data_IF_396829288735
#
_entry.id   IF_396829288735
#
_cell.length_a   1.000
_cell.length_b   1.000
_cell.length_c   1.000
_cell.angle_alpha   90.00
_cell.angle_beta   90.00
_cell.angle_gamma   90.00
#
_symmetry.space_group_name_H-M   'P 1'
#
loop_
_entity.id
_entity.type
_entity.pdbx_description
1 polymer ?
#
# COMPACT_ATOMS: atom_id res chain seq x y z
N UNK A 1 -12.52 67.60 -30.23
CA UNK A 1 -13.15 66.42 -30.46
C UNK A 1 -12.46 65.75 -29.27
N UNK A 2 -12.77 65.60 -27.72
CA UNK A 2 -13.88 65.60 -26.87
C UNK A 2 -14.01 63.75 -27.20
N UNK A 3 -13.83 63.53 -26.06
CA UNK A 3 -14.64 63.49 -24.58
C UNK A 3 -14.62 62.42 -23.25
N UNK A 4 -13.93 62.47 -22.29
CA UNK A 4 -14.87 62.37 -21.18
C UNK A 4 -14.97 61.12 -21.28
N UNK A 5 -14.68 60.24 -20.47
CA UNK A 5 -14.65 59.88 -19.00
C UNK A 5 -15.58 59.34 -17.96
N UNK A 6 -15.13 58.45 -17.25
CA UNK A 6 -15.82 58.38 -15.76
C UNK A 6 -15.34 57.23 -14.88
N UNK A 7 -14.69 57.61 -13.55
CA UNK A 7 -14.59 56.52 -12.37
C UNK A 7 -15.71 56.68 -12.07
N UNK A 8 -16.09 55.57 -11.66
CA UNK A 8 -17.48 55.40 -10.02
C UNK A 8 -16.46 53.95 -9.19
N UNK A 9 -15.45 54.75 -7.86
CA UNK A 9 -15.39 53.65 -7.18
C UNK A 9 -16.52 53.80 -5.62
N UNK A 10 -16.97 52.92 -4.97
CA UNK A 10 -17.15 52.97 -3.68
C UNK A 10 -16.69 51.96 -2.67
N UNK A 11 -15.59 52.50 -1.85
CA UNK A 11 -15.34 51.66 -0.57
C UNK A 11 -16.07 52.48 0.65
N UNK A 12 -16.81 51.59 1.50
CA UNK A 12 -16.59 52.18 2.85
C UNK A 12 -16.72 50.85 3.62
N UNK A 13 -16.92 50.35 4.74
CA UNK A 13 -16.97 49.26 5.53
C UNK A 13 -17.81 48.53 6.01
N UNK A 14 -18.00 47.91 6.99
CA UNK A 14 -18.68 47.64 7.88
C UNK A 14 -18.32 45.72 8.52
N UNK A 15 -17.87 46.19 9.35
CA UNK A 15 -17.28 44.62 10.57
C UNK A 15 -18.96 43.62 10.05
N UNK A 16 -18.56 42.93 9.96
CA UNK A 16 -19.19 41.48 9.70
C UNK A 16 -18.14 40.46 10.13
N UNK A 17 -18.01 39.94 11.54
CA UNK A 17 -17.10 38.92 11.68
C UNK A 17 -17.72 37.54 10.86
N UNK A 18 -17.45 37.13 9.76
CA UNK A 18 -17.86 36.10 9.82
C UNK A 18 -16.58 35.06 10.18
N UNK A 19 -17.74 34.31 11.20
CA UNK A 19 -17.29 33.03 11.97
C UNK A 19 -17.06 32.70 10.57
N UNK A 20 -15.78 32.10 9.94
CA UNK A 20 -15.32 30.97 9.22
C UNK A 20 -15.83 29.41 10.14
N UNK A 21 -17.07 29.35 10.10
CA UNK A 21 -17.30 27.81 10.40
C UNK A 21 -16.72 27.37 9.17
N UNK A 22 -15.21 26.85 9.49
CA UNK A 22 -14.79 25.77 8.77
C UNK A 22 -15.73 24.38 9.23
N UNK A 23 -16.25 23.94 8.13
CA UNK A 23 -16.68 22.87 8.68
C UNK A 23 -16.32 21.85 9.12
N UNK A 24 -16.00 21.68 10.56
CA UNK A 24 -14.88 20.46 11.24
C UNK A 24 -15.14 19.14 10.44
N UNK A 25 -14.33 18.93 9.70
CA UNK A 25 -14.39 18.01 8.88
C UNK A 25 -14.99 17.05 10.21
N UNK A 26 -16.07 16.03 9.49
CA UNK A 26 -16.89 15.19 10.53
C UNK A 26 -15.75 13.97 10.48
N UNK A 27 -14.97 13.89 11.35
CA UNK A 27 -13.98 13.14 12.28
C UNK A 27 -14.92 12.17 12.63
N UNK A 28 -14.99 10.77 11.54
CA UNK A 28 -15.57 9.80 11.73
C UNK A 28 -15.04 9.03 13.25
N UNK A 29 -15.79 9.74 14.85
CA UNK A 29 -15.59 9.03 15.70
C UNK A 29 -16.27 7.67 15.96
N UNK A 30 -14.76 6.99 16.33
CA UNK A 30 -15.21 5.65 16.57
C UNK A 30 -16.36 5.74 17.64
N UNK A 31 -17.78 4.46 17.15
CA UNK A 31 -18.94 4.34 17.88
C UNK A 31 -18.57 3.67 19.26
N UNK A 32 -18.46 4.99 19.74
CA UNK A 32 -18.25 3.72 21.32
C UNK A 32 -19.37 3.57 22.00
N UNK A 33 -19.94 2.90 21.39
CA UNK A 33 -21.28 1.93 21.87
C UNK A 33 -20.72 0.10 21.52
N UNK A 34 -20.17 0.29 20.23
CA UNK A 34 -19.31 -0.79 19.71
C UNK A 34 -18.95 -1.29 20.86
N UNK A 35 -18.96 -2.83 21.39
CA UNK A 35 -18.02 -3.65 22.02
C UNK A 35 -16.26 -3.37 21.23
N UNK A 36 -15.61 -3.86 21.93
CA UNK A 36 -14.31 -4.30 22.01
C UNK A 36 -13.82 -5.30 21.91
N UNK A 37 -13.59 -6.05 20.75
CA UNK A 37 -13.19 -7.03 20.25
C UNK A 37 -11.35 -7.46 20.69
N UNK A 38 -11.37 -8.65 20.67
CA UNK A 38 -9.87 -8.86 21.50
C UNK A 38 -9.55 -10.44 20.42
N UNK A 39 -8.84 -10.47 19.57
CA UNK A 39 -7.97 -11.41 18.45
C UNK A 39 -6.78 -11.90 19.35
N UNK A 40 -6.24 -12.63 19.91
CA UNK A 40 -5.16 -13.78 20.52
C UNK A 40 -4.20 -14.73 19.27
N UNK A 41 -3.34 -14.43 18.95
CA UNK A 41 -2.97 -15.65 17.89
C UNK A 41 -4.10 -15.69 16.72
N UNK A 42 -4.63 -14.83 16.42
CA UNK A 42 -5.54 -14.69 14.67
C UNK A 42 -7.30 -15.18 15.52
N UNK A 43 -7.45 -15.57 16.70
CA UNK A 43 -8.27 -16.06 17.32
C UNK A 43 -9.46 -15.48 18.28
N UNK A 44 -10.68 -15.05 17.94
CA UNK A 44 -11.33 -14.24 18.82
C UNK A 44 -11.80 -14.87 20.16
N UNK A 45 -12.04 -13.89 21.00
CA UNK A 45 -11.90 -14.00 22.49
C UNK A 45 -13.26 -13.62 23.36
N UNK A 46 -13.59 -14.69 23.18
CA UNK A 46 -15.36 -14.88 23.56
C UNK A 46 -15.07 -14.26 25.91
N UNK A 47 -15.92 -13.31 25.84
CA UNK A 47 -15.78 -12.82 26.86
C UNK A 47 -17.66 -12.85 27.93
N UNK A 48 -17.46 -12.71 28.95
CA UNK A 48 -18.79 -12.82 30.02
C UNK A 48 -19.36 -11.30 30.07
N UNK A 49 -18.04 -10.74 30.25
CA UNK A 49 -18.28 -9.21 29.93
C UNK A 49 -17.27 -8.76 29.32
N UNK A 50 -17.96 -7.96 28.67
CA UNK A 50 -17.70 -6.96 27.51
C UNK A 50 -16.11 -6.21 27.55
N UNK A 51 -15.05 -6.35 27.13
CA UNK A 51 -13.43 -5.98 27.42
C UNK A 51 -14.32 -4.21 27.07
N UNK A 52 -13.43 -3.46 28.30
CA UNK A 52 -13.74 -1.45 27.84
C UNK A 52 -12.37 -1.08 28.48
N UNK A 53 -12.46 0.04 27.84
CA UNK A 53 -11.73 1.00 27.85
C UNK A 53 -11.90 2.01 29.33
N UNK A 54 -10.41 1.95 29.97
CA UNK A 54 -10.52 2.10 31.17
C UNK A 54 -9.21 3.29 31.53
N UNK A 55 -8.99 5.00 31.20
CA UNK A 55 -8.17 5.84 31.21
C UNK A 55 -7.02 5.36 30.22
N UNK A 56 -7.14 4.96 28.60
CA UNK A 56 -6.66 4.86 27.57
C UNK A 56 -6.03 3.40 27.52
N UNK A 57 -6.31 2.25 28.92
CA UNK A 57 -6.36 0.90 28.90
C UNK A 57 -7.37 0.13 28.53
N UNK A 58 -7.49 -0.72 27.63
CA UNK A 58 -8.25 -2.17 27.59
C UNK A 58 -8.33 -2.94 28.13
N UNK A 59 -9.58 -2.87 29.44
CA UNK A 59 -9.94 -4.42 30.17
C UNK A 59 -10.30 -4.98 29.85
N UNK A 60 -9.85 -6.15 30.00
CA UNK A 60 -10.02 -7.52 29.86
C UNK A 60 -10.54 -8.71 30.85
N UNK A 61 -11.19 -9.60 30.57
CA UNK A 61 -11.50 -10.89 31.52
C UNK A 61 -10.77 -11.72 31.48
N UNK A 62 -9.53 -11.84 32.50
CA UNK A 62 -8.02 -11.94 32.77
C UNK A 62 -8.71 -13.56 31.85
N UNK A 63 -9.89 -14.55 32.51
CA UNK A 63 -9.94 -16.29 32.79
C UNK A 63 -9.72 -16.03 31.18
N UNK A 64 -10.33 -16.03 30.11
CA UNK A 64 -10.47 -16.28 28.89
C UNK A 64 -9.29 -16.49 27.85
N UNK A 65 -8.31 -15.14 28.41
CA UNK A 65 -6.96 -14.75 28.00
C UNK A 65 -5.57 -15.79 28.97
N UNK A 66 -6.33 -15.88 29.92
CA UNK A 66 -5.15 -17.01 30.48
C UNK A 66 -5.55 -18.41 29.62
N UNK A 67 -6.71 -18.84 29.85
CA UNK A 67 -7.08 -20.57 29.19
C UNK A 67 -6.58 -20.26 27.95
N UNK A 68 -6.53 -20.08 27.37
CA UNK A 68 -6.12 -19.38 25.79
C UNK A 68 -4.41 -19.58 25.62
N UNK A 69 -3.96 -18.74 26.54
CA UNK A 69 -2.18 -19.24 26.93
C UNK A 69 -1.98 -20.13 27.00
N UNK A 70 -2.96 -21.09 27.72
CA UNK A 70 -2.53 -22.48 28.07
C UNK A 70 -2.23 -22.00 29.92
N UNK A 71 -2.64 -21.33 30.49
CA UNK A 71 -2.09 -21.03 31.78
C UNK A 71 -3.16 -22.09 32.50
N UNK A 72 -2.63 -22.12 33.79
CA UNK A 72 -3.35 -23.27 34.62
C UNK A 72 -3.48 -21.72 35.76
N UNK A 73 -4.73 -21.51 35.91
CA UNK A 73 -5.46 -20.78 37.16
C UNK A 73 -5.72 -20.68 38.21
N UNK A 74 -5.24 -20.32 39.41
CA UNK A 74 -5.40 -20.36 40.92
C UNK A 74 -5.49 -19.20 41.22
N UNK A 75 -7.08 -18.44 41.73
CA UNK A 75 -7.22 -17.89 42.72
C UNK A 75 -7.71 -17.58 44.35
N UNK A 76 -6.89 -16.89 44.47
CA UNK A 76 -6.71 -16.51 45.93
C UNK A 76 -7.97 -16.15 46.40
N UNK A 77 -8.64 -16.04 47.28
CA UNK A 77 -9.96 -14.73 47.39
C UNK A 77 -9.82 -14.22 48.95
N UNK A 78 -8.73 -14.92 49.75
CA UNK A 78 -8.83 -13.97 51.15
C UNK A 78 -7.28 -12.58 50.25
N UNK A 79 -6.75 -12.82 49.64
CA UNK A 79 -5.66 -11.90 49.27
C UNK A 79 -5.55 -10.96 47.84
N UNK A 80 -7.03 -11.36 47.43
CA UNK A 80 -7.70 -10.85 46.23
C UNK A 80 -6.42 -11.62 45.06
N UNK A 81 -5.33 -12.64 44.55
CA UNK A 81 -4.08 -12.79 44.02
C UNK A 81 -4.86 -13.73 42.91
N UNK A 82 -4.95 -13.18 41.64
CA UNK A 82 -4.99 -14.33 40.39
C UNK A 82 -3.50 -14.32 40.16
N UNK A 83 -3.32 -15.76 39.91
CA UNK A 83 -2.08 -16.55 39.89
C UNK A 83 -2.32 -17.37 38.26
N UNK A 84 -1.20 -17.29 37.53
CA UNK A 84 -1.65 -17.86 36.06
C UNK A 84 -0.06 -18.24 36.28
N UNK A 85 -0.39 -19.56 35.58
CA UNK A 85 1.19 -21.03 35.34
C UNK A 85 1.03 -21.76 34.43
N UNK A 86 2.21 -21.23 33.66
CA UNK A 86 2.68 -22.78 32.55
C UNK A 86 4.21 -23.10 32.91
N UNK A 87 4.67 -23.81 32.07
CA UNK A 87 6.14 -24.23 32.36
C UNK A 87 6.71 -23.30 31.66
N UNK A 88 6.96 -21.85 30.87
CA UNK A 88 7.42 -20.69 30.26
C UNK A 88 6.79 -19.59 31.09
N UNK A 89 5.57 -19.41 31.16
CA UNK A 89 4.95 -18.09 32.17
C UNK A 89 4.68 -18.18 33.63
N UNK A 90 4.79 -17.30 34.18
CA UNK A 90 4.16 -17.26 36.12
C UNK A 90 3.30 -16.06 35.90
N UNK A 91 2.84 -15.79 36.11
CA UNK A 91 1.83 -14.08 36.07
C UNK A 91 1.31 -14.41 37.63
N UNK A 92 1.34 -13.27 38.74
CA UNK A 92 0.58 -12.73 39.97
C UNK A 92 0.36 -11.06 39.86
N UNK A 93 -0.95 -11.40 40.13
CA UNK A 93 -1.90 -10.11 39.88
C UNK A 93 -2.47 -10.10 40.83
N UNK A 94 -2.44 -9.13 41.97
CA UNK A 94 -3.83 -8.58 43.08
C UNK A 94 -4.52 -7.85 42.40
N UNK A 95 -5.52 -7.99 42.68
CA UNK A 95 -6.70 -6.94 42.31
C UNK A 95 -6.37 -5.13 43.16
N UNK A 96 -6.62 -4.16 42.64
CA UNK A 96 -6.34 -2.95 42.82
C UNK A 96 -4.55 -2.62 43.20
N UNK A 97 -3.62 -3.44 42.91
CA UNK A 97 -2.17 -3.08 43.12
C UNK A 97 -1.79 -2.89 41.50
N UNK A 98 -1.05 -2.02 41.15
CA UNK A 98 -0.18 -1.45 39.82
C UNK A 98 1.04 -2.85 40.10
N UNK A 99 1.60 -3.22 40.81
CA UNK A 99 2.80 -4.00 40.57
C UNK A 99 2.13 -5.64 40.37
N UNK A 100 2.62 -6.16 39.60
CA UNK A 100 2.32 -7.57 39.10
C UNK A 100 3.46 -8.16 39.41
N UNK A 101 4.00 -9.59 39.59
CA UNK A 101 5.13 -10.17 39.52
C UNK A 101 4.83 -11.26 38.36
N UNK A 102 5.39 -10.88 37.43
CA UNK A 102 6.02 -12.07 36.37
C UNK A 102 6.97 -12.79 36.10
N UNK A 103 7.28 -13.86 36.28
CA UNK A 103 8.53 -15.10 36.39
C UNK A 103 9.47 -14.28 37.44
N UNK A 104 8.86 -14.32 38.48
CA UNK A 104 9.62 -13.61 40.15
C UNK A 104 10.22 -12.33 39.99
N UNK A 105 9.94 -10.96 38.74
CA UNK A 105 9.99 -10.11 38.86
C UNK A 105 9.25 -8.95 38.68
N UNK A 106 9.16 -8.14 39.62
CA UNK A 106 8.21 -6.71 39.87
C UNK A 106 7.84 -6.26 38.20
N UNK A 107 6.71 -6.13 38.19
CA UNK A 107 6.25 -5.56 36.86
C UNK A 107 5.43 -3.86 37.33
N UNK A 108 5.63 -2.76 36.81
CA UNK A 108 4.31 -2.03 36.78
C UNK A 108 3.58 -1.93 35.79
N UNK A 109 1.90 -2.18 36.58
CA UNK A 109 0.76 -1.49 35.47
C UNK A 109 0.61 -0.16 35.13
N UNK A 110 -0.03 0.26 33.76
CA UNK A 110 -0.69 1.82 33.90
C UNK A 110 -2.17 1.55 34.72
N UNK A 111 -3.11 0.77 34.58
CA UNK A 111 -3.84 0.74 35.34
C UNK A 111 -3.85 -0.63 36.11
N UNK A 112 -4.31 -0.76 37.51
CA UNK A 112 -4.55 -1.75 38.23
C UNK A 112 -5.58 -2.61 37.90
N UNK A 113 -5.32 -4.03 38.00
CA UNK A 113 -6.46 -5.01 37.67
C UNK A 113 -7.70 -4.71 38.71
N UNK A 114 -8.70 -4.74 38.65
CA UNK A 114 -10.03 -4.40 38.64
C UNK A 114 -11.23 -5.46 38.71
N UNK A 115 -11.92 -5.50 39.99
CA UNK A 115 -13.25 -5.95 39.81
C UNK A 115 -14.68 -5.59 39.04
N UNK A 116 -15.26 -6.07 38.02
CA UNK A 116 -16.40 -5.15 37.64
C UNK A 116 -17.45 -6.00 37.34
N UNK A 117 -18.51 -5.82 37.91
CA UNK A 117 -19.68 -6.44 38.01
C UNK A 117 -19.12 -8.00 38.16
N UNK A 118 -18.56 -8.47 39.62
CA UNK A 118 -18.28 -9.90 40.05
C UNK A 118 -16.56 -10.28 39.37
N UNK A 119 -16.49 -10.07 38.18
CA UNK A 119 -15.27 -10.50 37.50
C UNK A 119 -14.49 -9.43 36.77
N UNK A 120 -13.05 -10.14 37.19
CA UNK A 120 -11.48 -9.81 37.11
C UNK A 120 -11.05 -9.15 36.07
N UNK A 121 -10.93 -7.69 35.86
CA UNK A 121 -10.66 -7.37 34.36
C UNK A 121 -8.80 -6.70 34.54
N UNK A 122 -8.44 -7.23 33.68
CA UNK A 122 -7.01 -6.83 34.04
C UNK A 122 -6.70 -6.27 32.29
N UNK A 123 -5.42 -4.95 32.68
CA UNK A 123 -5.09 -4.58 31.10
C UNK A 123 -4.67 -6.01 30.18
N UNK A 124 -5.15 -5.97 28.95
CA UNK A 124 -5.11 -6.89 28.29
C UNK A 124 -3.54 -6.44 27.31
N UNK A 125 -3.16 -5.48 27.22
CA UNK A 125 -1.38 -5.11 26.99
C UNK A 125 -0.39 -5.40 27.55
N UNK A 126 -0.55 -5.69 28.96
CA UNK A 126 -0.06 -6.52 30.22
C UNK A 126 -0.25 -7.83 30.01
N UNK A 127 -1.17 -8.47 29.55
CA UNK A 127 -1.28 -9.82 29.55
C UNK A 127 -0.74 -10.47 28.05
N UNK A 128 -0.50 -9.62 27.16
CA UNK A 128 0.07 -10.39 26.02
C UNK A 128 1.38 -9.58 26.02
N UNK A 129 1.70 -8.39 26.53
CA UNK A 129 3.12 -8.69 26.91
C UNK A 129 4.17 -9.07 27.41
N UNK A 130 3.57 -9.70 28.37
CA UNK A 130 3.69 -10.69 29.76
C UNK A 130 4.15 -12.01 28.85
N UNK A 131 3.38 -12.59 28.17
CA UNK A 131 3.30 -13.54 27.02
C UNK A 131 4.47 -13.87 26.19
N UNK A 132 4.83 -12.93 25.64
CA UNK A 132 6.14 -12.27 24.56
C UNK A 132 5.24 -12.28 23.34
N UNK A 133 3.97 -11.06 23.26
CA UNK A 133 3.23 -11.38 22.37
C UNK A 133 2.89 -9.78 21.97
N UNK A 134 3.33 -9.31 20.80
CA UNK A 134 2.78 -7.94 20.89
C UNK A 134 1.70 -7.82 20.37
N UNK A 135 0.85 -6.15 21.12
CA UNK A 135 -0.29 -5.62 21.58
C UNK A 135 -0.58 -4.60 20.19
N UNK A 136 -1.20 -4.58 19.78
CA UNK A 136 -1.76 -3.23 18.60
C UNK A 136 -3.66 -3.29 18.70
N UNK A 137 -3.54 -2.25 19.08
CA UNK A 137 -5.19 -1.02 19.11
C UNK A 137 -5.82 -0.76 17.78
N UNK A 138 -6.73 -1.39 17.28
CA UNK A 138 -7.48 -0.78 16.23
C UNK A 138 -8.55 0.33 16.83
N UNK A 139 -8.36 1.38 16.85
CA UNK A 139 -9.39 2.56 17.32
C UNK A 139 -10.55 2.70 16.23
N UNK A 140 -10.63 2.18 14.51
CA UNK A 140 -11.72 2.56 13.96
C UNK A 140 -12.60 1.13 14.38
N UNK A 141 -11.87 -0.03 14.55
CA UNK A 141 -13.09 -1.37 14.79
C UNK A 141 -13.02 -1.42 15.78
N UNK A 142 -12.59 -1.05 17.02
CA UNK A 142 -12.59 -1.43 18.34
C UNK A 142 -12.07 -2.55 18.35
N UNK A 143 -10.66 -2.94 18.18
CA UNK A 143 -10.13 -4.28 18.38
C UNK A 143 -8.70 -4.18 18.61
N UNK A 144 -8.84 -4.62 19.90
CA UNK A 144 -7.11 -5.48 20.15
C UNK A 144 -6.65 -6.71 19.41
N UNK A 145 -5.44 -6.50 18.94
CA UNK A 145 -4.70 -7.82 18.56
C UNK A 145 -3.81 -8.13 19.46
N UNK A 146 -3.37 -9.36 20.08
CA UNK A 146 -2.46 -9.80 20.46
C UNK A 146 -2.33 -11.02 19.60
N UNK A 147 -0.67 -11.12 19.19
CA UNK A 147 -0.35 -12.04 18.58
C UNK A 147 1.37 -11.87 18.70
N UNK A 148 2.05 -12.71 18.22
CA UNK A 148 3.30 -13.57 17.62
C UNK A 148 3.88 -11.52 16.88
N UNK A 149 5.21 -11.31 17.08
CA UNK A 149 5.67 -10.23 16.27
C UNK A 149 5.62 -10.53 14.72
N UNK A 150 5.86 -11.81 14.34
CA UNK A 150 5.72 -12.38 13.48
C UNK A 150 3.89 -11.33 12.54
N UNK A 151 3.04 -12.31 13.25
CA UNK A 151 1.82 -12.17 12.99
C UNK A 151 1.23 -10.36 13.07
N UNK A 152 1.88 -9.86 13.66
CA UNK A 152 1.34 -8.69 14.07
C UNK A 152 2.14 -7.82 13.04
N UNK A 153 2.83 -7.90 12.51
CA UNK A 153 3.61 -7.55 11.03
C UNK A 153 2.75 -7.64 9.88
N UNK A 154 2.41 -9.20 9.86
CA UNK A 154 1.52 -9.55 8.36
C UNK A 154 -0.31 -8.56 9.07
N UNK A 155 -0.44 -8.85 10.11
CA UNK A 155 -1.52 -7.87 10.12
C UNK A 155 -1.83 -6.65 9.99
N UNK A 156 -0.63 -6.01 10.21
CA UNK A 156 -0.51 -4.61 9.76
C UNK A 156 -0.74 -4.17 8.72
N UNK A 157 0.44 -5.05 7.57
CA UNK A 157 0.09 -5.20 6.49
C UNK A 157 -1.44 -5.78 5.48
N UNK A 158 -2.02 -6.26 6.23
CA UNK A 158 -3.46 -6.42 6.10
C UNK A 158 -4.60 -6.05 5.97
N UNK A 159 -3.97 -5.04 7.55
CA UNK A 159 -5.26 -4.13 7.85
C UNK A 159 -4.83 -2.74 6.93
N UNK A 160 -3.55 -2.18 6.98
CA UNK A 160 -3.67 -1.13 5.53
C UNK A 160 -4.55 -1.78 3.96
N UNK A 161 -4.16 -2.85 3.57
CA UNK A 161 -4.56 -3.04 2.56
C UNK A 161 -6.40 -3.27 2.62
N UNK A 162 -6.68 -3.55 3.68
CA UNK A 162 -8.68 -3.79 4.45
C UNK A 162 -8.95 -2.16 4.28
N UNK A 163 -8.03 -0.97 4.80
CA UNK A 163 -8.68 0.36 4.83
C UNK A 163 -8.45 0.95 3.06
N UNK A 164 -7.94 0.31 2.86
CA UNK A 164 -7.53 0.77 1.49
C UNK A 164 -8.73 0.76 0.42
N UNK A 165 -8.84 -0.73 0.76
CA UNK A 165 -10.08 -1.08 -0.43
C UNK A 165 -11.66 -0.54 0.30
N UNK A 166 -11.46 -0.27 1.44
CA UNK A 166 -12.82 0.54 2.46
C UNK A 166 -12.78 1.92 2.03
N UNK A 167 -11.45 2.40 1.22
CA UNK A 167 -11.74 4.05 1.27
C UNK A 167 -11.46 4.69 2.04
N UNK A 168 -10.65 3.99 3.60
CA UNK A 168 -10.80 4.73 4.67
C UNK A 168 -9.82 5.70 5.17
N UNK A 169 -9.30 6.51 4.09
CA UNK A 169 -7.87 6.86 3.91
C UNK A 169 -7.51 7.61 5.66
N UNK A 170 -8.39 7.33 6.39
CA UNK A 170 -8.02 7.78 7.88
C UNK A 170 -7.71 6.40 8.67
N UNK A 171 -8.43 5.26 8.26
CA UNK A 171 -8.01 3.99 8.70
C UNK A 171 -6.31 3.80 8.16
N UNK A 172 -5.88 4.00 6.58
CA UNK A 172 -5.25 3.76 5.93
C UNK A 172 -3.95 4.41 6.39
N UNK A 173 -4.21 5.63 6.69
CA UNK A 173 -3.02 6.38 7.52
C UNK A 173 -2.34 5.98 8.92
N UNK A 174 -3.62 5.88 9.65
CA UNK A 174 -2.90 5.46 11.29
C UNK A 174 -2.13 4.22 11.10
N UNK A 175 -1.91 3.39 10.22
CA UNK A 175 -0.96 1.95 9.76
C UNK A 175 -0.03 2.65 9.70
N UNK A 176 0.56 3.85 9.13
CA UNK A 176 1.95 4.37 8.41
C UNK A 176 2.57 5.32 9.65
N UNK A 177 3.72 4.86 9.29
CA UNK A 177 4.77 5.19 10.58
C UNK A 177 5.20 6.98 10.67
N UNK A 178 4.57 7.58 11.11
CA UNK A 178 4.06 9.22 11.34
C UNK A 178 5.18 10.36 11.43
N UNK A 179 6.64 9.40 11.29
CA UNK A 179 7.72 10.20 11.88
C UNK A 179 8.53 10.20 10.39
N UNK A 180 8.50 9.03 9.76
CA UNK A 180 9.22 9.12 8.31
C UNK A 180 7.94 9.07 7.10
N UNK A 181 6.88 9.06 7.48
CA UNK A 181 5.66 9.68 5.96
C UNK A 181 5.22 10.69 6.33
N UNK A 182 4.97 11.45 5.38
CA UNK A 182 4.42 12.83 5.17
C UNK A 182 3.02 12.53 5.26
N UNK A 183 2.02 12.68 6.06
CA UNK A 183 0.59 11.64 6.28
C UNK A 183 -0.25 12.91 5.42
N UNK A 184 0.27 14.32 5.45
CA UNK A 184 -0.72 15.00 4.91
C UNK A 184 -0.61 14.94 3.09
N UNK A 185 0.35 14.89 2.82
CA UNK A 185 0.73 14.07 1.30
C UNK A 185 0.06 13.07 0.82
N UNK A 186 0.49 12.27 1.60
CA UNK A 186 -0.30 10.78 1.58
C UNK A 186 -2.08 10.86 1.21
N UNK A 187 -2.68 11.73 2.72
CA UNK A 187 -3.42 11.82 2.40
C UNK A 187 -4.51 12.34 1.49
N UNK A 188 -3.80 13.28 0.42
CA UNK A 188 -4.36 13.98 -0.39
C UNK A 188 -3.87 12.79 -1.78
N UNK A 189 -2.76 12.58 -1.83
CA UNK A 189 -2.89 11.66 -2.57
C UNK A 189 -3.87 10.17 -3.09
N UNK A 190 -4.39 9.77 -1.46
CA UNK A 190 -5.00 8.66 -1.21
C UNK A 190 -6.75 9.18 -2.16
N UNK A 191 -7.63 10.47 -1.13
CA UNK A 191 -8.45 11.41 -1.85
C UNK A 191 -7.84 11.50 -3.38
N UNK A 192 -7.20 12.15 -3.85
CA UNK A 192 -7.05 12.09 -5.08
C UNK A 192 -7.28 10.63 -6.07
N UNK A 193 -6.67 9.69 -5.73
CA UNK A 193 -6.97 8.61 -6.26
C UNK A 193 -7.81 7.56 -6.17
N UNK A 194 -8.96 8.07 -4.74
CA UNK A 194 -10.18 7.34 -4.42
C UNK A 194 -11.02 8.16 -5.64
N UNK A 195 -10.89 9.76 -6.21
CA UNK A 195 -11.92 10.33 -6.37
C UNK A 195 -12.11 9.59 -8.04
N UNK A 196 -10.69 9.57 -8.50
CA UNK A 196 -10.28 9.30 -9.92
C UNK A 196 -10.70 7.87 -10.16
N UNK A 197 -9.98 6.68 -9.48
CA UNK A 197 -10.25 5.81 -9.63
C UNK A 197 -11.45 4.71 -8.64
N UNK A 198 -12.13 3.63 -8.65
CA UNK A 198 -12.59 2.80 -8.41
C UNK A 198 -11.61 1.46 -8.41
N UNK A 199 -11.33 1.08 -7.51
CA UNK A 199 -10.26 -0.39 -7.48
C UNK A 199 -10.61 -1.43 -6.38
N UNK A 200 -10.04 -2.42 -6.63
CA UNK A 200 -10.69 -3.36 -5.79
C UNK A 200 -8.82 -3.88 -5.55
N UNK A 201 -8.47 -4.27 -4.38
CA UNK A 201 -7.02 -4.79 -4.17
C UNK A 201 -6.98 -5.96 -2.89
N UNK A 202 -6.71 -6.98 -3.88
CA UNK A 202 -6.52 -8.15 -3.76
C UNK A 202 -5.46 -8.46 -2.81
N UNK A 203 -5.36 -8.85 -1.76
CA UNK A 203 -3.71 -8.97 -0.86
C UNK A 203 -4.10 -10.85 -0.87
N UNK A 204 -2.85 -10.96 -2.07
CA UNK A 204 -2.88 -12.47 -2.33
C UNK A 204 -1.61 -13.38 -1.45
N UNK A 205 -0.33 -12.54 -1.20
CA UNK A 205 0.79 -12.94 0.00
C UNK A 205 1.57 -11.60 0.93
N UNK A 206 1.81 -12.00 1.89
CA UNK A 206 2.79 -11.57 2.52
C UNK A 206 3.54 -12.28 3.48
N UNK A 207 4.71 -12.39 2.52
CA UNK A 207 6.00 -13.20 3.28
C UNK A 207 7.18 -12.23 3.95
N UNK A 208 7.42 -12.77 5.10
CA UNK A 208 8.28 -11.88 6.06
C UNK A 208 9.87 -12.12 5.40
N UNK A 209 10.62 -11.04 5.20
CA UNK A 209 11.73 -11.19 4.47
C UNK A 209 12.79 -10.70 5.61
N UNK A 210 12.52 -10.02 6.68
CA UNK A 210 13.53 -9.68 7.92
C UNK A 210 12.64 -9.61 9.23
N UNK A 211 13.11 -10.05 10.58
CA UNK A 211 12.37 -9.35 11.77
C UNK A 211 13.15 -9.41 12.62
N UNK A 212 13.20 -8.10 13.31
CA UNK A 212 14.14 -7.72 14.09
C UNK A 212 13.58 -6.90 15.27
N UNK A 213 14.03 -6.60 16.25
CA UNK A 213 13.07 -6.04 17.74
C UNK A 213 12.24 -4.74 17.70
N UNK A 214 12.84 -4.37 16.09
CA UNK A 214 11.90 -3.01 15.94
C UNK A 214 11.71 -2.62 14.40
N UNK A 215 12.53 -3.20 13.62
CA UNK A 215 12.20 -3.17 12.24
C UNK A 215 11.86 -4.37 11.63
N UNK A 216 11.21 -4.73 10.38
CA UNK A 216 11.06 -5.57 9.47
C UNK A 216 10.81 -5.27 8.17
N UNK A 217 10.75 -6.57 7.74
CA UNK A 217 10.40 -6.01 5.87
C UNK A 217 9.70 -7.29 5.46
N UNK A 218 9.02 -6.79 4.82
CA UNK A 218 7.72 -7.80 3.87
C UNK A 218 7.88 -7.78 3.09
N UNK A 219 7.70 -8.96 1.93
CA UNK A 219 7.63 -8.79 0.28
C UNK A 219 5.82 -8.90 0.46
N UNK A 220 5.14 -8.49 -0.45
CA UNK A 220 3.82 -8.07 -0.70
C UNK A 220 3.79 -8.87 -1.71
N UNK A 221 2.77 -9.64 -2.20
CA UNK A 221 1.75 -9.64 -3.58
C UNK A 221 0.32 -9.08 -3.35
N UNK A 222 0.14 -8.22 -4.20
CA UNK A 222 -1.11 -7.56 -3.92
C UNK A 222 -1.42 -7.20 -5.94
N UNK A 223 -2.95 -7.76 -5.66
CA UNK A 223 -3.59 -7.88 -7.60
C UNK A 223 -4.65 -6.86 -7.16
N UNK A 224 -4.68 -5.83 -8.54
CA UNK A 224 -5.59 -4.93 -8.35
C UNK A 224 -5.87 -4.88 -9.91
N UNK A 225 -7.30 -4.80 -10.02
CA UNK A 225 -8.87 -4.95 -10.44
C UNK A 225 -9.41 -3.46 -10.87
N UNK A 226 -9.70 -2.69 -12.04
CA UNK A 226 -10.18 -1.65 -12.29
C UNK A 226 -11.89 -2.39 -11.60
N UNK A 227 -12.56 -1.44 -11.06
CA UNK A 227 -13.94 -1.23 -11.05
C UNK A 227 -14.82 -0.87 -12.05
N UNK A 228 -14.12 1.10 -11.91
CA UNK A 228 -14.56 2.13 -12.44
C UNK A 228 -13.51 3.02 -12.78
N UNK A 229 -14.00 4.00 -13.79
CA UNK A 229 -12.86 5.26 -13.44
C UNK A 229 -12.38 5.48 -14.78
N UNK A 230 -10.97 5.86 -15.52
CA UNK A 230 -10.31 5.72 -16.54
C UNK A 230 -9.53 5.06 -16.74
N UNK A 231 -9.01 4.54 -18.19
CA UNK A 231 -8.16 3.36 -18.48
C UNK A 231 -6.81 3.04 -16.87
N UNK A 232 -7.11 1.92 -16.80
CA UNK A 232 -6.65 1.53 -15.62
C UNK A 232 -6.41 -0.48 -16.27
N UNK A 233 -4.52 -0.61 -15.87
CA UNK A 233 -4.71 -1.91 -16.40
C UNK A 233 -4.45 -2.40 -15.18
N UNK A 234 -5.77 -3.95 -14.82
CA UNK A 234 -5.36 -4.64 -14.24
C UNK A 234 -3.99 -5.62 -13.88
N UNK A 235 -3.38 -5.72 -12.71
CA UNK A 235 -2.08 -5.95 -12.58
C UNK A 235 -2.31 -6.41 -11.20
N UNK A 236 -0.51 -7.27 -10.89
CA UNK A 236 -0.37 -7.91 -9.72
C UNK A 236 1.13 -7.26 -9.75
N UNK A 237 1.24 -6.58 -8.61
CA UNK A 237 1.90 -6.14 -8.14
C UNK A 237 3.10 -6.54 -6.47
N UNK A 238 4.74 -6.51 -7.07
CA UNK A 238 5.29 -7.26 -6.08
C UNK A 238 6.56 -6.15 -4.99
N UNK A 239 6.00 -5.79 -3.89
CA UNK A 239 6.63 -4.78 -3.54
C UNK A 239 7.26 -5.02 -2.37
N UNK A 240 8.62 -4.45 -1.97
CA UNK A 240 8.99 -4.81 -0.82
C UNK A 240 8.53 -3.61 0.71
N UNK A 241 7.75 -4.06 1.50
CA UNK A 241 7.39 -3.09 2.36
C UNK A 241 8.24 -2.99 3.91
N UNK A 242 8.62 -1.93 3.85
CA UNK A 242 9.42 -1.53 5.43
C UNK A 242 8.50 -1.49 6.51
N UNK A 243 8.56 -2.14 7.57
CA UNK A 243 8.05 -1.84 8.58
C UNK A 243 8.78 -1.44 10.53
N UNK A 244 8.43 0.03 10.51
CA UNK A 244 9.13 0.30 12.25
C UNK A 244 7.96 -0.33 13.13
N UNK A 245 8.99 -0.13 14.22
CA UNK A 245 7.80 -0.16 16.05
C UNK A 245 7.83 1.04 16.44
N UNK A 246 6.71 1.48 16.33
CA UNK A 246 6.70 2.69 16.92
C UNK A 246 5.67 2.74 18.29
N UNK A 247 5.92 3.36 19.21
CA UNK A 247 5.14 2.83 20.56
C UNK A 247 4.51 1.63 20.62
N UNK A 248 5.40 0.71 20.44
CA UNK A 248 5.44 -0.73 20.27
C UNK A 248 4.33 -0.95 19.62
N UNK A 249 4.07 -0.61 18.75
CA UNK A 249 2.90 -0.94 17.51
C UNK A 249 3.87 -0.61 16.09
N UNK A 250 3.37 -1.88 15.25
CA UNK A 250 4.40 -1.77 13.70
C UNK A 250 3.21 -0.75 12.97
N UNK A 251 4.43 0.01 12.28
CA UNK A 251 3.99 0.62 11.65
C UNK A 251 4.66 0.73 10.01
N UNK A 252 3.82 1.16 9.05
CA UNK A 252 4.53 0.88 7.91
C UNK A 252 5.38 2.37 7.24
N UNK A 253 6.90 2.01 7.61
CA UNK A 253 8.07 2.85 7.11
C UNK A 253 7.80 3.36 5.76
N UNK A 254 7.81 2.60 4.61
CA UNK A 254 7.94 2.98 3.78
C UNK A 254 7.71 1.46 2.46
N UNK A 255 7.34 1.54 1.25
CA UNK A 255 7.29 0.56 0.16
C UNK A 255 7.79 0.99 -1.01
N UNK A 256 8.54 -0.04 -1.76
CA UNK A 256 9.05 0.08 -3.24
C UNK A 256 8.20 -1.59 -4.14
N UNK A 257 8.06 -1.25 -5.13
CA UNK A 257 7.46 -1.67 -6.38
C UNK A 257 9.02 -2.73 -6.46
N UNK A 258 8.82 -3.34 -6.61
CA UNK A 258 9.71 -4.70 -7.29
C UNK A 258 9.60 -5.08 -8.50
N UNK A 259 8.04 -5.32 -8.89
CA UNK A 259 7.91 -6.04 -10.02
C UNK A 259 6.41 -5.58 -9.84
N UNK A 260 6.11 -5.31 -11.49
CA UNK A 260 4.37 -5.07 -12.00
C UNK A 260 4.25 -6.06 -13.02
N UNK A 261 3.43 -7.09 -12.90
CA UNK A 261 2.93 -7.91 -13.78
C UNK A 261 1.19 -7.40 -14.32
N UNK A 262 1.31 -7.11 -15.62
CA UNK A 262 -0.41 -6.54 -15.84
C UNK A 262 -0.96 -7.85 -16.28
N UNK A 263 -1.90 -7.65 -15.82
CA UNK A 263 -2.88 -9.39 -16.05
C UNK A 263 -3.39 -9.44 -17.84
N UNK A 264 -2.29 -8.95 -18.69
CA UNK A 264 -2.93 -9.41 -20.16
C UNK A 264 -2.67 -10.39 -20.71
N UNK A 265 -2.69 -12.23 -20.35
CA UNK A 265 -2.30 -13.09 -20.79
C UNK A 265 -3.12 -13.33 -22.46
N UNK A 266 -3.76 -12.40 -22.81
CA UNK A 266 -3.60 -13.13 -24.70
C UNK A 266 -2.42 -12.19 -25.12
N UNK A 267 -1.51 -11.26 -24.45
CA UNK A 267 -0.88 -10.79 -25.47
C UNK A 267 0.23 -11.39 -25.48
N UNK A 268 0.99 -12.46 -24.50
CA UNK A 268 2.12 -13.02 -24.74
C UNK A 268 2.02 -14.35 -25.85
N UNK A 269 0.80 -14.29 -26.19
CA UNK A 269 0.26 -15.45 -27.15
C UNK A 269 0.81 -15.64 -28.58
N UNK A 270 1.87 -16.34 -28.90
CA UNK A 270 1.95 -16.91 -30.05
C UNK A 270 0.91 -17.06 -31.23
N UNK A 271 0.62 -16.43 -32.56
CA UNK A 271 -0.05 -16.49 -33.56
C UNK A 271 0.72 -17.14 -34.89
N UNK A 272 -0.37 -16.97 -35.47
CA UNK A 272 0.59 -17.37 -37.15
C UNK A 272 0.65 -16.23 -37.50
N UNK A 273 2.19 -16.54 -38.26
CA UNK A 273 2.84 -15.25 -39.03
C UNK A 273 2.95 -15.67 -40.44
N UNK A 274 1.83 -15.01 -41.02
CA UNK A 274 1.24 -15.47 -42.45
C UNK A 274 2.05 -14.02 -43.50
N UNK A 275 2.87 -13.06 -42.81
CA UNK A 275 3.10 -12.35 -43.99
C UNK A 275 4.56 -12.54 -44.39
N UNK A 276 5.17 -11.40 -45.47
CA UNK A 276 6.29 -12.27 -46.25
C UNK A 276 7.51 -12.06 -45.43
N UNK A 277 8.97 -12.33 -45.36
CA UNK A 277 10.10 -12.03 -45.17
C UNK A 277 10.32 -11.17 -45.20
N UNK A 278 9.99 -10.19 -46.06
CA UNK A 278 10.38 -8.71 -46.72
C UNK A 278 9.63 -8.03 -45.59
N UNK A 279 8.42 -7.94 -45.32
CA UNK A 279 7.49 -7.23 -44.29
C UNK A 279 8.36 -7.87 -42.95
N UNK A 280 8.71 -8.60 -42.72
CA UNK A 280 9.18 -9.25 -41.39
C UNK A 280 10.23 -8.43 -41.07
N UNK A 281 11.14 -8.62 -42.20
CA UNK A 281 12.05 -7.29 -42.19
C UNK A 281 11.87 -5.77 -41.51
N UNK A 282 11.10 -5.43 -42.08
CA UNK A 282 10.22 -3.85 -41.97
C UNK A 282 9.89 -4.26 -40.78
N UNK A 283 8.90 -4.65 -40.53
CA UNK A 283 8.68 -4.90 -39.14
C UNK A 283 9.56 -4.69 -38.17
N UNK A 284 10.51 -5.30 -38.22
CA UNK A 284 11.76 -5.23 -37.45
C UNK A 284 12.61 -4.13 -37.09
N UNK A 285 12.89 -3.59 -38.73
CA UNK A 285 13.79 -2.36 -38.65
C UNK A 285 12.64 -1.05 -38.44
N UNK A 286 11.10 -0.81 -37.72
CA UNK A 286 11.08 0.05 -37.03
C UNK A 286 11.46 -0.35 -35.84
N UNK A 287 10.95 -1.35 -34.99
CA UNK A 287 11.46 -1.40 -34.08
C UNK A 287 13.00 -0.75 -33.42
N UNK A 288 14.06 -1.52 -34.23
CA UNK A 288 15.29 -0.99 -34.31
C UNK A 288 15.69 0.34 -34.36
N UNK A 289 14.70 0.82 -35.29
CA UNK A 289 14.90 2.60 -35.80
C UNK A 289 14.20 3.19 -34.01
N UNK A 290 13.31 2.94 -34.01
CA UNK A 290 12.51 3.09 -32.40
C UNK A 290 13.16 3.41 -31.29
N UNK A 291 13.98 2.09 -31.27
CA UNK A 291 15.15 2.13 -30.03
C UNK A 291 15.84 3.31 -30.12
N UNK A 292 16.92 3.14 -31.75
CA UNK A 292 18.20 3.96 -31.93
C UNK A 292 17.52 5.45 -31.65
N UNK A 293 16.72 5.77 -32.55
CA UNK A 293 16.13 7.34 -32.06
C UNK A 293 15.89 7.61 -30.20
N UNK A 294 15.31 6.63 -29.31
CA UNK A 294 15.11 6.87 -27.76
C UNK A 294 16.57 6.89 -27.71
N UNK A 295 17.64 6.08 -27.61
CA UNK A 295 19.02 6.31 -26.90
C UNK A 295 19.29 7.43 -27.51
N UNK A 296 19.34 8.35 -29.00
CA UNK A 296 19.78 9.23 -29.26
C UNK A 296 19.00 10.65 -28.80
N UNK A 297 17.93 10.68 -28.23
CA UNK A 297 17.03 11.32 -27.76
C UNK A 297 16.67 12.29 -28.80
N UNK A 298 16.17 11.14 -30.06
CA UNK A 298 16.37 12.55 -31.38
C UNK A 298 14.23 12.36 -31.87
N UNK A 299 13.86 12.81 -30.85
CA UNK A 299 12.53 13.05 -30.52
C UNK A 299 11.46 13.06 -32.18
N UNK A 300 12.17 13.64 -33.15
CA UNK A 300 11.49 13.95 -34.73
C UNK A 300 11.94 12.48 -35.25
N UNK A 301 13.53 11.97 -35.22
CA UNK A 301 12.95 10.68 -35.06
C UNK A 301 12.47 9.73 -34.63
N UNK A 302 12.08 9.69 -33.22
CA UNK A 302 11.25 8.69 -32.51
C UNK A 302 9.88 9.04 -32.93
N UNK A 303 8.99 9.88 -32.92
CA UNK A 303 8.01 10.37 -33.48
C UNK A 303 7.87 9.53 -34.93
N UNK A 304 8.62 9.76 -35.73
CA UNK A 304 8.51 9.40 -37.30
C UNK A 304 8.54 7.43 -37.41
N UNK A 305 8.58 7.13 -36.17
CA UNK A 305 8.29 5.72 -35.93
C UNK A 305 6.53 5.25 -35.37
N UNK A 306 6.03 6.28 -35.29
CA UNK A 306 4.60 6.47 -34.65
C UNK A 306 3.64 6.66 -35.96
N UNK A 307 3.07 5.74 -35.69
CA UNK A 307 1.45 6.41 -36.63
C UNK A 307 0.73 7.57 -35.59
N UNK A 308 0.04 8.78 -36.58
CA UNK A 308 -0.88 9.88 -35.82
C UNK A 308 -1.66 8.56 -35.24
N UNK A 309 -2.32 7.75 -34.93
CA UNK A 309 -3.27 7.42 -34.08
C UNK A 309 -2.77 6.79 -33.16
N UNK A 310 -1.34 6.82 -32.85
CA UNK A 310 -1.04 6.61 -31.79
C UNK A 310 -2.03 7.27 -30.16
N UNK A 311 -2.20 6.36 -29.62
CA UNK A 311 -2.82 7.32 -28.11
C UNK A 311 -2.09 8.59 -27.62
N UNK A 312 -2.21 9.75 -27.12
CA UNK A 312 -1.49 10.74 -27.10
C UNK A 312 -0.23 10.67 -27.51
N UNK A 313 0.20 10.49 -28.73
CA UNK A 313 1.72 10.73 -29.00
C UNK A 313 2.08 12.40 -28.78
N UNK A 314 1.54 13.15 -29.47
CA UNK A 314 2.27 14.42 -28.85
C UNK A 314 2.76 14.74 -27.46
N UNK A 315 1.93 14.63 -26.38
CA UNK A 315 2.20 14.57 -25.22
C UNK A 315 3.30 13.50 -24.85
N UNK A 316 3.53 12.30 -25.56
CA UNK A 316 4.23 11.49 -24.90
C UNK A 316 5.82 11.65 -25.67
N UNK A 317 5.98 12.79 -26.65
CA UNK A 317 7.28 12.87 -27.41
C UNK A 317 7.48 14.52 -26.27
N UNK A 318 6.41 15.38 -26.31
CA UNK A 318 6.89 16.58 -24.86
C UNK A 318 7.51 15.76 -23.56
N UNK A 319 6.88 14.80 -22.88
CA UNK A 319 7.05 13.98 -22.02
C UNK A 319 8.92 13.35 -22.29
N UNK A 320 8.72 12.73 -23.36
CA UNK A 320 10.20 12.04 -23.53
C UNK A 320 11.21 13.28 -23.49
N UNK A 321 11.12 13.89 -24.09
CA UNK A 321 11.65 15.26 -24.60
C UNK A 321 12.43 16.29 -23.16
N UNK A 322 11.24 15.87 -21.96
CA UNK A 322 11.38 16.91 -20.97
C UNK A 322 12.39 15.91 -19.80
N UNK A 323 11.69 14.93 -20.33
CA UNK A 323 12.81 14.06 -19.22
C UNK A 323 14.18 13.76 -19.76
N UNK A 324 14.73 14.00 -20.86
CA UNK A 324 16.28 14.07 -21.61
C UNK A 324 17.19 15.02 -20.77
N UNK A 325 16.83 15.83 -20.57
CA UNK A 325 17.88 16.96 -19.35
C UNK A 325 17.95 16.34 -18.04
N UNK A 326 17.21 15.81 -18.00
CA UNK A 326 17.23 15.10 -16.09
C UNK A 326 17.29 13.55 -16.07
N UNK A 327 17.73 12.73 -16.71
CA UNK A 327 17.73 11.40 -16.43
C UNK A 327 18.60 10.98 -18.31
N UNK A 328 20.09 10.92 -18.07
CA UNK A 328 20.58 9.66 -19.15
C UNK A 328 20.28 8.19 -18.52
N UNK A 329 19.68 7.75 -19.62
CA UNK A 329 19.79 5.95 -19.50
C UNK A 329 20.31 5.49 -21.38
N UNK A 330 20.37 4.14 -20.67
CA UNK A 330 20.86 3.19 -22.03
C UNK A 330 19.47 2.25 -22.44
N UNK A 331 19.07 1.97 -23.22
CA UNK A 331 17.76 1.10 -23.36
C UNK A 331 18.96 -0.15 -24.78
N UNK A 332 18.71 -1.02 -23.87
CA UNK A 332 18.97 -2.67 -25.03
C UNK A 332 18.07 -3.44 -25.20
N UNK A 333 17.38 -3.88 -26.08
CA UNK A 333 16.58 -4.78 -26.84
C UNK A 333 16.72 -5.79 -27.03
N UNK A 334 16.19 -7.12 -25.98
CA UNK A 334 16.68 -8.71 -26.39
C UNK A 334 15.01 -9.27 -26.41
N UNK A 335 15.53 -10.63 -27.00
CA UNK A 335 14.16 -11.47 -27.23
C UNK A 335 13.31 -10.99 -28.14
N UNK A 336 13.94 -9.99 -29.33
CA UNK A 336 12.88 -9.50 -30.50
C UNK A 336 12.26 -10.46 -31.31
N UNK A 337 10.73 -10.36 -31.36
CA UNK A 337 10.08 -11.74 -31.88
C UNK A 337 8.76 -11.18 -32.67
N UNK A 338 8.51 -11.26 -33.71
CA UNK A 338 7.04 -11.08 -34.24
C UNK A 338 6.20 -12.29 -33.73
N UNK A 339 5.49 -12.21 -33.02
CA UNK A 339 4.33 -13.10 -32.10
C UNK A 339 2.58 -13.16 -33.07
N UNK A 340 2.93 -12.25 -33.68
CA UNK A 340 1.39 -12.44 -34.77
C UNK A 340 1.80 -11.77 -35.95
N UNK A 341 1.73 -11.86 -37.11
CA UNK A 341 2.35 -10.96 -38.23
C UNK A 341 0.64 -11.41 -39.74
N UNK A 342 0.30 -10.54 -40.16
CA UNK A 342 -0.32 -10.54 -41.42
C UNK A 342 0.50 -9.15 -42.42
N UNK A 343 -0.13 -9.48 -43.50
CA UNK A 343 0.31 -7.94 -44.81
C UNK A 343 -0.65 -6.82 -43.88
N UNK A 344 -1.13 -6.63 -43.61
CA UNK A 344 -1.47 -5.26 -42.60
C UNK A 344 -1.61 -4.87 -41.27
N UNK A 345 -0.82 -5.76 -40.12
CA UNK A 345 -1.11 -5.76 -39.09
C UNK A 345 0.28 -6.91 -38.35
N UNK A 346 0.58 -5.96 -37.38
CA UNK A 346 1.71 -7.10 -36.73
C UNK A 346 1.85 -6.67 -35.51
N UNK A 347 2.20 -7.87 -34.30
CA UNK A 347 2.54 -7.76 -32.85
C UNK A 347 4.03 -8.06 -32.97
N UNK A 348 4.65 -7.47 -32.07
CA UNK A 348 6.18 -7.17 -31.79
C UNK A 348 6.39 -7.72 -30.33
N UNK A 349 6.78 -8.28 -29.79
CA UNK A 349 7.40 -9.00 -28.46
C UNK A 349 8.75 -8.04 -28.62
N UNK A 350 9.23 -7.80 -27.27
CA UNK A 350 10.73 -7.65 -26.90
C UNK A 350 11.10 -7.37 -25.53
N UNK A 351 12.04 -7.72 -25.09
CA UNK A 351 12.17 -7.14 -23.45
C UNK A 351 13.33 -6.11 -23.61
N UNK A 352 12.95 -4.86 -22.87
CA UNK A 352 13.92 -3.61 -22.74
C UNK A 352 14.38 -3.40 -21.21
N UNK A 353 15.76 -3.69 -21.40
CA UNK A 353 17.05 -3.44 -20.39
C UNK A 353 17.28 -2.23 -20.25
N UNK A 354 16.75 -1.19 -19.47
CA UNK A 354 17.32 0.16 -19.21
C UNK A 354 18.10 0.06 -18.12
N UNK A 355 19.19 0.90 -17.88
CA UNK A 355 20.25 1.08 -17.29
C UNK A 355 20.26 2.53 -17.12
N UNK A 356 20.49 3.35 -15.74
CA UNK A 356 20.67 4.37 -15.47
C UNK A 356 21.60 4.52 -15.28
N UNK A 357 22.38 6.17 -16.52
CA UNK A 357 23.66 6.48 -16.36
C UNK A 357 23.93 7.95 -15.50
N UNK A 358 22.82 8.38 -15.08
CA UNK A 358 22.79 9.78 -14.61
C UNK A 358 21.42 10.31 -14.46
N UNK A 359 21.41 11.51 -13.40
CA UNK A 359 19.96 11.74 -13.02
C UNK A 359 19.14 11.59 -11.76
N UNK A 360 18.14 11.63 -11.79
CA UNK A 360 16.75 11.51 -10.57
C UNK A 360 16.86 10.27 -10.36
N UNK A 361 16.97 9.73 -9.21
CA UNK A 361 17.28 8.40 -8.39
C UNK A 361 15.86 7.80 -8.93
N UNK A 362 16.17 7.03 -9.71
CA UNK A 362 15.65 5.61 -10.47
C UNK A 362 16.31 4.39 -10.18
N UNK A 363 15.60 3.62 -10.07
CA UNK A 363 16.33 2.06 -10.54
C UNK A 363 16.42 1.54 -11.96
N UNK A 364 17.24 1.09 -12.03
CA UNK A 364 17.49 0.34 -13.39
C UNK A 364 16.29 -0.92 -13.56
N UNK A 365 15.70 -0.99 -14.82
CA UNK A 365 14.64 -1.86 -14.75
C UNK A 365 14.39 -2.82 -15.86
N UNK A 366 14.20 -4.12 -16.17
CA UNK A 366 13.69 -4.46 -17.32
C UNK A 366 11.97 -4.25 -17.09
N UNK A 367 11.35 -4.28 -18.66
CA UNK A 367 10.23 -4.42 -18.98
C UNK A 367 10.06 -5.13 -19.98
N UNK A 368 9.28 -5.89 -20.15
CA UNK A 368 8.50 -6.79 -21.24
C UNK A 368 7.20 -6.29 -21.87
N UNK A 369 7.37 -6.12 -23.43
CA UNK A 369 6.46 -5.24 -24.07
C UNK A 369 6.00 -6.24 -25.10
N UNK A 370 4.90 -5.51 -25.67
CA UNK A 370 3.99 -5.82 -27.18
C UNK A 370 3.60 -4.25 -27.39
N UNK A 371 4.54 -4.35 -29.07
CA UNK A 371 3.74 -3.18 -29.79
C UNK A 371 3.16 -3.82 -30.74
N UNK A 372 2.25 -2.94 -31.37
CA UNK A 372 1.03 -3.36 -32.70
C UNK A 372 1.73 -2.17 -33.83
N UNK A 373 1.94 -3.04 -35.12
CA UNK A 373 1.86 -2.11 -35.75
C UNK A 373 1.02 -1.99 -37.00
N UNK A 374 0.53 -0.89 -37.86
CA UNK A 374 0.03 -1.44 -38.95
C UNK A 374 0.57 -0.83 -40.13
N UNK A 375 0.47 -1.39 -40.97
CA UNK A 375 1.27 -1.32 -42.79
C UNK A 375 -0.01 -0.46 -43.22
N UNK A 376 0.76 1.15 -43.30
CA UNK A 376 -0.22 2.54 -44.00
C UNK A 376 -0.20 2.11 -45.59
N UNK A 377 -1.62 2.78 -46.21
CA UNK A 377 -1.83 2.81 -47.36
C UNK A 377 -0.31 2.85 -48.32
N UNK A 378 0.26 3.91 -47.92
CA UNK A 378 1.79 3.75 -48.50
C UNK A 378 2.85 2.34 -48.57
N UNK A 379 2.09 2.00 -47.41
CA UNK A 379 3.02 0.44 -47.45
C UNK A 379 3.93 0.81 -46.22
N UNK A 380 4.52 1.87 -45.42
CA UNK A 380 4.81 1.91 -44.51
C UNK A 380 4.45 1.32 -43.47
N UNK A 381 5.38 0.89 -42.48
CA UNK A 381 5.48 0.45 -41.51
C UNK A 381 4.76 1.31 -39.98
N UNK A 382 4.11 1.45 -39.34
CA UNK A 382 4.40 2.31 -38.36
C UNK A 382 3.51 2.05 -36.36
N UNK A 383 4.20 2.09 -35.80
CA UNK A 383 3.62 1.70 -34.27
C UNK A 383 2.55 2.82 -33.89
N UNK A 384 1.50 1.52 -33.78
CA UNK A 384 0.12 2.10 -33.55
C UNK A 384 -0.20 1.98 -31.91
N UNK A 385 0.16 1.13 -31.34
CA UNK A 385 0.24 0.85 -29.75
C UNK A 385 1.20 -0.03 -29.18
N UNK A 386 1.16 0.16 -28.15
CA UNK A 386 2.60 -0.01 -26.99
C UNK A 386 2.04 -0.59 -25.53
N UNK A 387 2.04 -1.75 -25.39
CA UNK A 387 1.37 -2.54 -24.39
C UNK A 387 3.04 -2.79 -23.07
N UNK A 388 3.13 -2.84 -22.34
CA UNK A 388 3.45 -3.27 -21.32
C UNK A 388 3.00 -4.34 -20.81
N UNK A 389 4.02 -5.48 -20.33
CA UNK A 389 3.31 -6.87 -20.13
C UNK A 389 4.25 -6.86 -18.59
N UNK A 390 5.05 -6.43 -18.65
CA UNK A 390 5.85 -6.83 -17.32
C UNK A 390 6.67 -5.42 -16.96
N UNK A 391 7.06 -4.88 -15.37
CA UNK A 391 7.86 -3.99 -15.46
C UNK A 391 8.56 -4.60 -14.22
N UNK A 392 10.20 -4.63 -14.17
CA UNK A 392 10.59 -5.19 -13.16
C UNK A 392 11.98 -3.83 -12.61
N UNK A 393 11.94 -3.69 -11.58
CA UNK A 393 12.92 -2.66 -10.79
C UNK A 393 14.13 -3.45 -10.81
N UNK A 394 15.03 -3.19 -10.42
CA UNK A 394 16.37 -4.04 -10.34
C UNK A 394 17.02 -3.19 -9.43
#
# INVERSE_FOLDING_TARGET
MGEIGMRKGFLFGLILVLLLTFPIANVFAADQTKPIDVFLDGKIISFSVNPLLDNGSTLAQFKPVFETLGLTINWNAATKTVKGTSKDLNIELSIGNKTVIVNGVKKQLTVAPKIINGVTMVPIRFLGEASGRDVSWDGRKRTVYVATTAEQVIYTTALNNAYINAEDVEGALSTYDPIVIDLEQTKVNFESNNTTYDLNYELENVEIITLEKATASVKVTLKTTKIAGPTFEDNRTYMLMNLNKVNGEWKIADSKDLKIDYLKEDFKKEEAVTTSSDNQKLILAVIEKNRDMSVKWDVAGLKSTYDASFPNLDQAMIDFQQGAPANEFEVNYSNIKIIKGSDGEAKVYYMAHIHKKNGLDFPDMNADSVVTLKKSNEGEWKITNEDNLTIEYL
#
